data_IF_765079217573
#
_entry.id   IF_765079217573
#
_cell.length_a   1.000
_cell.length_b   1.000
_cell.length_c   1.000
_cell.angle_alpha   90.00
_cell.angle_beta   90.00
_cell.angle_gamma   90.00
#
_symmetry.space_group_name_H-M   'P 1'
#
loop_
_entity.id
_entity.type
_entity.pdbx_description
1 polymer ?
#
# COMPACT_ATOMS: atom_id res chain seq x y z
N UNK A 1 12.90 6.70 19.13
CA UNK A 1 12.69 6.01 17.48
C UNK A 1 11.80 6.38 17.25
N UNK A 2 12.00 6.98 15.96
CA UNK A 2 10.59 7.36 14.95
C UNK A 2 9.61 6.43 14.65
N UNK A 3 8.45 6.52 15.20
CA UNK A 3 8.04 5.25 14.95
C UNK A 3 6.59 5.63 13.79
N UNK A 4 6.58 4.77 12.97
CA UNK A 4 5.03 4.64 12.05
C UNK A 4 3.66 5.05 12.62
N UNK A 5 2.95 6.04 11.75
CA UNK A 5 1.72 6.49 12.35
C UNK A 5 0.33 5.04 11.74
N UNK A 6 -0.34 5.12 12.52
CA UNK A 6 -1.30 4.16 12.45
C UNK A 6 -2.79 4.54 13.13
N UNK A 7 -4.16 4.21 12.12
CA UNK A 7 -5.18 3.92 12.79
C UNK A 7 -5.31 3.15 13.08
N UNK A 8 -5.83 2.60 14.25
CA UNK A 8 -6.24 1.22 14.87
C UNK A 8 -7.99 1.12 14.92
N UNK A 9 -8.45 -0.22 14.37
CA UNK A 9 -9.91 -0.35 14.19
C UNK A 9 -10.21 -1.27 14.58
N UNK A 10 -11.15 -1.50 15.79
CA UNK A 10 -11.39 -2.63 16.10
C UNK A 10 -10.42 -3.22 17.35
N UNK A 11 -10.62 -4.03 18.43
CA UNK A 11 -10.21 -4.75 19.50
C UNK A 11 -10.17 -6.55 19.26
N UNK A 12 -10.01 -6.73 18.09
CA UNK A 12 -10.38 -8.40 18.54
C UNK A 12 -8.92 -8.97 18.36
N UNK A 13 -8.73 -9.87 18.97
CA UNK A 13 -7.83 -11.07 19.61
C UNK A 13 -6.82 -11.66 18.31
N UNK A 14 -7.09 -11.35 16.82
CA UNK A 14 -6.22 -11.49 15.97
C UNK A 14 -5.58 -9.97 15.15
N UNK A 15 -4.51 -9.72 15.17
CA UNK A 15 -3.98 -8.21 14.59
C UNK A 15 -4.15 -8.91 12.69
N UNK A 16 -4.32 -7.56 12.23
CA UNK A 16 -4.44 -7.02 10.89
C UNK A 16 -3.88 -6.34 10.37
N UNK A 17 -2.53 -6.52 9.72
CA UNK A 17 -1.57 -5.07 9.53
C UNK A 17 -2.44 -4.54 7.79
N UNK A 18 -2.77 -3.53 7.70
CA UNK A 18 -2.58 -2.89 6.20
C UNK A 18 -1.89 -1.89 5.65
N UNK A 19 -1.10 -2.18 4.97
CA UNK A 19 -0.10 -1.19 4.00
C UNK A 19 -0.91 -0.74 2.76
N UNK A 20 -0.60 0.30 2.73
CA UNK A 20 -1.04 1.28 1.34
C UNK A 20 -0.28 1.31 0.05
N UNK A 21 -0.69 1.22 -1.18
CA UNK A 21 -0.03 1.55 -2.09
C UNK A 21 1.13 3.00 -2.52
N UNK A 22 1.68 2.75 -3.31
CA UNK A 22 2.47 4.17 -3.88
C UNK A 22 1.41 5.67 -3.48
N UNK A 23 2.15 6.93 -2.83
CA UNK A 23 0.98 7.93 -2.68
C UNK A 23 -0.28 7.95 -2.08
N UNK A 24 -0.53 6.46 -1.01
CA UNK A 24 -1.57 6.12 -0.43
C UNK A 24 -1.27 6.59 0.99
N UNK A 25 -2.14 5.66 1.91
CA UNK A 25 -2.35 6.01 3.56
C UNK A 25 -3.14 5.42 3.74
N UNK A 26 -3.09 5.02 5.18
CA UNK A 26 -4.01 3.81 5.73
C UNK A 26 -5.31 3.98 5.98
N UNK A 27 -6.17 5.33 5.45
CA UNK A 27 -7.20 6.50 5.48
C UNK A 27 -7.71 5.64 4.46
N UNK A 28 -7.50 5.24 3.13
CA UNK A 28 -7.33 4.93 1.87
C UNK A 28 -8.57 3.50 1.88
N UNK A 29 -7.82 2.74 3.59
CA UNK A 29 -8.73 1.32 3.60
C UNK A 29 -9.60 1.33 4.98
N UNK A 30 -10.30 2.50 5.26
CA UNK A 30 -10.99 2.67 6.52
C UNK A 30 -12.47 2.13 6.31
N UNK A 31 -12.84 1.51 5.02
CA UNK A 31 -14.04 1.09 5.12
C UNK A 31 -13.76 -0.77 5.21
N UNK A 32 -12.56 -0.97 4.54
CA UNK A 32 -12.40 -2.62 4.80
C UNK A 32 -11.88 -2.99 6.04
N UNK A 33 -11.03 -1.43 6.87
CA UNK A 33 -10.77 -1.93 7.90
C UNK A 33 -11.90 -2.49 8.95
N UNK A 34 -13.17 -1.20 8.83
CA UNK A 34 -14.32 -1.43 9.81
C UNK A 34 -14.77 -2.91 9.87
N UNK A 35 -14.79 -3.03 8.40
CA UNK A 35 -15.59 -4.57 7.99
C UNK A 35 -14.99 -5.87 8.78
N UNK A 36 -13.09 -5.68 8.15
CA UNK A 36 -12.31 -6.82 9.43
C UNK A 36 -12.79 -6.68 10.77
N UNK A 37 -13.14 -5.21 11.55
CA UNK A 37 -12.96 -4.89 12.57
C UNK A 37 -14.62 -5.95 13.37
N UNK A 38 -15.26 -6.14 12.18
CA UNK A 38 -16.62 -6.39 12.47
C UNK A 38 -16.98 -8.03 12.69
N UNK A 39 -15.52 -8.42 12.22
CA UNK A 39 -15.25 -9.99 11.71
C UNK A 39 -14.09 -10.09 12.96
N UNK A 40 -13.99 -9.44 14.01
CA UNK A 40 -13.49 -10.03 15.47
C UNK A 40 -11.35 -10.00 14.96
N UNK A 41 -11.37 -8.74 14.03
CA UNK A 41 -10.17 -8.31 14.26
C UNK A 41 -9.50 -7.27 14.61
N UNK A 42 -8.57 -6.67 15.01
CA UNK A 42 -7.83 -5.61 15.63
C UNK A 42 -7.10 -5.27 13.68
N UNK A 43 -7.62 -4.02 13.61
CA UNK A 43 -7.08 -3.82 11.92
C UNK A 43 -5.67 -2.36 12.33
N UNK A 44 -4.67 -2.60 12.19
CA UNK A 44 -3.78 -1.60 11.93
C UNK A 44 -3.46 -0.78 10.59
N UNK A 45 -4.15 -0.01 10.42
CA UNK A 45 -4.19 0.95 9.16
C UNK A 45 -2.25 1.98 8.82
N UNK A 46 -1.51 1.51 8.63
CA UNK A 46 -0.05 1.88 8.53
C UNK A 46 0.16 2.80 7.47
N UNK A 47 0.32 4.02 7.86
CA UNK A 47 1.05 4.85 7.07
C UNK A 47 2.18 4.24 6.78
N UNK A 48 3.08 4.29 5.50
CA UNK A 48 4.08 4.13 5.22
C UNK A 48 5.37 5.55 5.62
N UNK A 49 6.84 5.34 5.82
CA UNK A 49 7.96 6.38 5.73
C UNK A 49 7.61 7.21 4.51
N UNK A 50 7.43 8.59 4.83
CA UNK A 50 7.39 9.92 3.42
C UNK A 50 5.75 9.88 3.20
N UNK A 51 4.47 9.10 3.80
CA UNK A 51 3.44 8.77 3.58
C UNK A 51 2.76 9.08 4.79
N UNK A 52 1.58 9.78 4.41
CA UNK A 52 0.19 9.71 5.33
C UNK A 52 0.67 11.22 6.77
N UNK A 53 0.37 10.38 7.73
CA UNK A 53 1.01 11.33 8.89
C UNK A 53 2.45 10.35 9.00
N UNK A 54 3.03 9.49 9.01
CA UNK A 54 4.34 9.24 9.10
C UNK A 54 5.55 10.15 9.15
N UNK A 55 6.44 9.70 9.47
CA UNK A 55 7.96 10.67 9.71
C UNK A 55 8.21 10.45 8.16
N UNK A 56 8.27 11.78 7.72
CA UNK A 56 9.71 12.34 6.77
C UNK A 56 10.87 11.51 6.70
N UNK A 57 11.83 10.91 6.05
CA UNK A 57 12.90 10.49 6.09
C UNK A 57 13.90 10.76 4.75
N UNK A 58 14.83 11.12 4.18
CA UNK A 58 15.65 11.50 3.47
C UNK A 58 15.98 10.30 2.45
N UNK A 59 15.45 9.31 3.43
CA UNK A 59 15.69 7.43 2.82
C UNK A 59 14.43 6.57 2.33
N UNK A 60 14.56 6.62 1.23
CA UNK A 60 13.32 5.72 0.82
C UNK A 60 13.57 4.40 0.52
N UNK A 61 14.03 3.43 1.11
CA UNK A 61 13.67 2.17 0.52
C UNK A 61 12.74 1.04 0.66
N UNK A 62 12.55 -0.59 0.24
CA UNK A 62 11.97 -1.38 1.00
C UNK A 62 13.03 -2.03 2.47
N UNK A 63 13.99 -2.22 1.94
CA UNK A 63 14.46 -2.64 2.96
C UNK A 63 14.18 -1.82 4.64
N UNK A 64 14.76 -0.26 4.64
CA UNK A 64 14.12 0.50 5.53
C UNK A 64 12.70 0.21 5.90
N UNK A 65 11.39 0.06 4.85
CA UNK A 65 10.16 0.40 4.96
C UNK A 65 9.70 -1.02 6.22
N UNK A 66 10.00 -2.32 5.68
CA UNK A 66 10.69 -3.52 6.40
C UNK A 66 11.27 -3.40 8.22
N UNK A 67 12.28 -2.28 7.84
CA UNK A 67 12.68 -2.34 9.52
C UNK A 67 11.81 -1.20 10.19
N UNK A 68 11.31 -0.87 9.82
CA UNK A 68 10.26 0.37 10.15
C UNK A 68 8.66 -0.39 10.97
N UNK A 69 8.49 -1.57 9.72
CA UNK A 69 7.30 -2.42 9.96
C UNK A 69 7.80 -3.15 11.36
N UNK A 70 8.99 -3.89 11.09
CA UNK A 70 9.38 -4.37 12.59
C UNK A 70 9.93 -3.80 13.86
N UNK A 71 10.10 -2.58 13.93
CA UNK A 71 9.83 -1.27 14.68
C UNK A 71 8.84 -1.20 15.42
N UNK A 72 8.00 -1.40 14.70
CA UNK A 72 6.23 -0.81 15.21
C UNK A 72 5.71 -2.09 15.67
N UNK A 73 5.92 -3.09 14.92
CA UNK A 73 5.23 -4.48 15.62
C UNK A 73 5.91 -4.90 16.64
N UNK A 74 7.08 -3.90 16.66
CA UNK A 74 7.51 -4.65 18.62
C UNK A 74 7.23 -3.46 19.35
N UNK A 75 7.04 -2.17 18.74
CA UNK A 75 6.42 -0.91 19.79
C UNK A 75 4.72 -1.27 20.28
N UNK A 76 3.95 -1.94 19.40
CA UNK A 76 2.65 -2.49 20.21
C UNK A 76 2.80 -3.66 20.27
N UNK A 77 3.82 -4.35 20.67
CA UNK A 77 3.41 -5.95 21.33
C UNK A 77 2.86 -6.85 20.23
N UNK A 78 3.38 -6.71 18.93
CA UNK A 78 2.55 -7.53 18.31
C UNK A 78 2.96 -8.38 17.97
N UNK A 79 3.50 -10.09 18.30
CA UNK A 79 4.07 -11.23 18.34
C UNK A 79 4.29 -11.21 16.39
N UNK A 80 2.71 -11.50 16.19
CA UNK A 80 2.56 -12.07 14.59
C UNK A 80 1.17 -11.33 14.21
N UNK A 81 1.32 -10.87 13.11
CA UNK A 81 0.07 -10.68 12.71
C UNK A 81 -0.27 -11.03 10.68
N UNK A 82 -1.85 -10.85 10.44
CA UNK A 82 -2.12 -10.82 9.11
C UNK A 82 -1.91 -9.97 8.43
N UNK A 83 -0.93 -9.65 7.32
CA UNK A 83 -0.68 -8.85 6.51
C UNK A 83 -1.26 -8.86 5.25
N UNK A 84 -1.69 -7.46 5.02
CA UNK A 84 -2.56 -7.20 3.79
C UNK A 84 -1.54 -5.72 3.04
N UNK A 85 -0.61 -5.84 1.79
CA UNK A 85 -0.45 -5.28 1.26
C UNK A 85 -0.73 -4.94 -0.31
N UNK A 86 -0.86 -3.67 -0.42
CA UNK A 86 -1.54 -3.04 -1.84
C UNK A 86 -0.33 -2.35 -2.70
N UNK A 87 0.26 -3.20 -3.93
CA UNK A 87 1.62 -2.27 -4.91
C UNK A 87 2.70 -1.95 -4.33
N UNK A 88 3.07 -0.83 -3.52
CA UNK A 88 3.67 -0.96 -2.94
C UNK A 88 4.03 -1.47 -1.84
N UNK A 89 3.00 -1.36 -0.76
CA UNK A 89 2.73 -1.77 0.48
C UNK A 89 2.79 -3.45 0.39
N UNK A 90 2.33 -4.00 -0.98
CA UNK A 90 2.36 -5.65 -1.64
C UNK A 90 3.66 -5.86 -1.39
N UNK A 91 4.75 -5.02 -1.95
CA UNK A 91 6.15 -5.51 -2.11
C UNK A 91 7.11 -5.34 -0.94
N UNK A 92 6.35 -4.66 -0.13
CA UNK A 92 6.99 -4.46 1.19
C UNK A 92 6.16 -5.74 2.23
N UNK A 93 5.58 -5.97 2.17
CA UNK A 93 4.90 -6.82 3.02
C UNK A 93 5.13 -8.72 2.51
N UNK A 94 5.72 -8.69 1.32
CA UNK A 94 6.83 -9.90 0.72
C UNK A 94 7.90 -9.80 1.37
N UNK A 95 8.79 -8.72 1.21
CA UNK A 95 10.12 -8.26 1.59
C UNK A 95 10.07 -8.58 3.16
N UNK A 96 8.74 -8.46 3.77
CA UNK A 96 8.98 -8.91 5.32
C UNK A 96 8.71 -10.17 5.59
N UNK A 97 7.72 -10.62 4.71
CA UNK A 97 7.22 -12.35 4.74
C UNK A 97 8.53 -13.21 4.64
N UNK A 98 9.48 -12.77 3.57
CA UNK A 98 10.94 -13.88 3.29
C UNK A 98 12.08 -13.28 4.71
N UNK A 99 11.73 -12.16 5.05
CA UNK A 99 12.96 -11.48 6.00
C UNK A 99 12.35 -12.57 7.68
N UNK A 100 10.87 -12.38 7.88
CA UNK A 100 10.61 -12.01 9.22
C UNK A 100 9.14 -13.50 9.44
N UNK A 101 9.24 -14.61 8.52
CA UNK A 101 8.33 -15.25 8.40
C UNK A 101 7.48 -15.89 9.52
N UNK A 102 8.40 -15.58 10.65
CA UNK A 102 7.36 -16.15 11.84
C UNK A 102 6.72 -14.72 12.60
N UNK A 103 6.59 -13.51 12.32
CA UNK A 103 5.68 -12.36 12.60
C UNK A 103 4.76 -12.48 11.42
N UNK A 104 4.55 -13.19 10.81
CA UNK A 104 2.89 -12.91 9.81
C UNK A 104 2.68 -14.99 10.00
N UNK A 105 1.23 -14.29 10.38
CA UNK A 105 0.46 -15.64 10.63
C UNK A 105 -0.51 -15.74 8.66
N UNK A 106 -0.64 -15.15 8.43
CA UNK A 106 -1.11 -14.88 6.81
C UNK A 106 -0.49 -13.85 5.96
N UNK A 107 -0.44 -13.94 4.56
CA UNK A 107 -0.01 -13.05 4.02
C UNK A 107 -1.35 -12.81 2.49
N UNK A 108 -1.21 -11.07 2.32
CA UNK A 108 -2.15 -11.09 0.88
C UNK A 108 -1.56 -9.97 0.45
N UNK A 109 -1.18 -9.97 -0.67
CA UNK A 109 -0.80 -9.54 -1.39
C UNK A 109 -2.05 -9.05 -2.56
N UNK A 110 -1.92 -7.60 -2.79
CA UNK A 110 -2.84 -6.65 -3.70
C UNK A 110 -2.34 -5.95 -4.84
N UNK A 111 -2.45 -6.91 -5.87
CA UNK A 111 -2.11 -6.45 -7.22
C UNK A 111 -1.18 -6.13 -7.51
N UNK A 112 0.20 -6.83 -7.46
CA UNK A 112 1.09 -6.38 -7.71
C UNK A 112 1.95 -7.75 -7.51
N UNK A 113 3.59 -8.39 -8.51
CA UNK A 113 4.19 -9.57 -8.13
C UNK A 113 5.68 -8.83 -7.67
N UNK A 114 6.28 -10.14 -7.32
CA UNK A 114 7.94 -9.37 -7.18
C UNK A 114 8.78 -9.36 -7.95
N UNK A 115 8.62 -8.87 -9.36
CA UNK A 115 9.22 -8.52 -10.48
C UNK A 115 9.11 -7.54 -10.67
N UNK A 116 10.21 -6.71 -11.17
CA UNK A 116 10.68 -5.19 -11.92
C UNK A 116 9.41 -4.45 -12.17
N UNK A 117 9.17 -3.43 -12.05
CA UNK A 117 8.58 -2.22 -12.39
C UNK A 117 9.23 -1.54 -13.22
N UNK A 118 8.97 -1.16 -14.10
CA UNK A 118 9.16 0.36 -14.53
C UNK A 118 8.77 1.53 -13.77
N UNK A 119 9.08 2.58 -13.49
CA UNK A 119 8.22 3.96 -12.88
C UNK A 119 6.98 4.26 -13.83
N UNK A 120 6.20 3.77 -13.36
CA UNK A 120 4.86 4.61 -13.75
C UNK A 120 4.16 5.51 -13.70
N UNK A 121 5.23 6.45 -12.46
CA UNK A 121 4.30 7.51 -11.88
C UNK A 121 4.81 9.18 -12.25
N UNK A 122 5.81 8.89 -13.08
CA UNK A 122 6.15 10.27 -13.63
C UNK A 122 5.80 11.58 -13.19
N UNK A 123 4.58 11.64 -14.40
CA UNK A 123 4.04 12.53 -14.45
C UNK A 123 3.06 12.64 -13.32
N UNK A 124 2.50 11.66 -12.26
CA UNK A 124 1.80 11.89 -11.22
C UNK A 124 2.73 12.89 -10.29
N UNK A 125 4.14 12.26 -10.30
CA UNK A 125 4.85 13.06 -9.40
C UNK A 125 5.66 14.60 -9.70
N UNK A 126 5.42 14.78 -11.20
CA UNK A 126 5.59 15.87 -11.78
C UNK A 126 4.65 17.13 -11.49
N UNK A 127 3.42 16.29 -11.47
CA UNK A 127 2.57 17.25 -10.90
C UNK A 127 2.37 17.60 -9.64
N UNK A 128 2.24 16.62 -8.56
CA UNK A 128 2.52 17.08 -7.25
C UNK A 128 3.78 17.79 -6.83
N UNK A 129 5.11 17.75 -7.59
CA UNK A 129 6.01 18.19 -7.21
C UNK A 129 5.82 19.92 -8.05
N UNK A 130 5.57 20.33 -8.91
CA UNK A 130 4.72 21.56 -9.11
C UNK A 130 3.89 22.38 -8.39
N UNK A 131 3.08 21.81 -7.83
CA UNK A 131 1.82 22.17 -6.55
C UNK A 131 2.83 23.29 -5.78
N UNK A 132 2.32 24.73 -5.99
CA UNK A 132 2.58 26.06 -5.23
C UNK A 132 1.65 26.38 -4.66
N UNK A 133 1.83 25.93 -3.27
CA UNK A 133 0.25 26.13 -2.26
C UNK A 133 0.13 27.93 -1.85
N UNK A 134 1.34 28.73 -2.46
CA UNK A 134 0.97 30.09 -1.86
C UNK A 134 0.23 30.40 -3.00
N UNK A 135 0.01 29.75 -4.06
CA UNK A 135 -1.35 30.26 -5.28
C UNK A 135 -2.70 28.89 -4.67
N UNK A 136 -2.34 27.88 -4.72
CA UNK A 136 -3.12 26.88 -4.88
C UNK A 136 -3.45 26.78 -3.53
N UNK A 137 -4.81 27.53 -3.09
CA UNK A 137 -5.54 27.85 -1.98
C UNK A 137 -6.75 26.98 -1.66
N UNK A 138 -7.04 26.03 -2.64
CA UNK A 138 -8.29 25.47 -2.37
C UNK A 138 -7.83 23.87 -2.97
N UNK A 139 -8.71 23.06 -2.31
CA UNK A 139 -8.69 21.33 -2.97
C UNK A 139 -8.65 21.60 -4.99
N UNK A 140 -10.19 22.28 -5.01
CA UNK A 140 -10.11 22.64 -6.33
C UNK A 140 -9.22 23.25 -7.21
N UNK A 141 -8.32 24.08 -6.78
CA UNK A 141 -7.37 24.99 -7.18
C UNK A 141 -6.15 23.79 -7.72
N UNK A 142 -6.03 23.01 -6.55
CA UNK A 142 -5.48 21.62 -6.45
C UNK A 142 -5.86 20.65 -7.64
N UNK A 143 -6.82 20.64 -7.59
CA UNK A 143 -7.18 19.45 -8.17
C UNK A 143 -7.74 19.79 -10.10
N UNK A 144 -7.36 21.27 -10.46
CA UNK A 144 -7.59 21.61 -11.79
C UNK A 144 -6.01 21.59 -11.94
N UNK A 145 -4.57 22.57 -11.55
CA UNK A 145 -3.34 21.95 -11.64
C UNK A 145 -2.85 20.38 -11.83
N UNK A 146 -3.51 19.43 -10.77
CA UNK A 146 -3.33 17.96 -11.85
C UNK A 146 -4.03 17.20 -12.35
N UNK A 147 -5.12 17.92 -13.03
CA UNK A 147 -5.67 17.65 -14.58
C UNK A 147 -4.71 17.68 -15.43
N UNK A 148 -4.18 18.76 -15.53
CA UNK A 148 -2.89 18.90 -16.52
C UNK A 148 -1.61 17.73 -16.88
N UNK A 149 -1.91 16.98 -15.55
CA UNK A 149 -0.33 15.90 -15.28
C UNK A 149 -1.36 14.04 -15.37
N UNK A 150 -2.57 14.49 -14.61
CA UNK A 150 -3.27 12.98 -14.87
C UNK A 150 -4.82 13.38 -14.88
N UNK A 151 -4.46 12.36 -15.90
CA UNK A 151 -6.36 13.11 -17.03
C UNK A 151 -7.51 12.23 -16.53
N UNK A 152 -7.25 10.58 -16.01
CA UNK A 152 -7.62 9.64 -14.91
C UNK A 152 -8.43 10.33 -13.11
N UNK A 153 -9.96 10.72 -13.70
CA UNK A 153 -10.57 11.61 -12.80
C UNK A 153 -10.52 10.63 -11.07
N UNK A 154 -10.65 8.95 -11.08
CA UNK A 154 -10.22 8.56 -9.97
C UNK A 154 -8.60 8.70 -9.32
N UNK A 155 -7.64 8.48 -10.18
CA UNK A 155 -6.91 8.99 -9.72
C UNK A 155 -6.45 10.14 -8.99
N UNK A 156 -7.15 11.27 -9.56
CA UNK A 156 -6.85 12.48 -9.24
C UNK A 156 -7.59 12.38 -7.80
N UNK A 157 -8.88 12.17 -7.74
CA UNK A 157 -9.28 12.31 -6.50
C UNK A 157 -8.77 11.45 -5.27
N UNK A 158 -7.75 10.62 -5.61
CA UNK A 158 -7.09 9.41 -4.97
C UNK A 158 -5.57 10.27 -4.47
N UNK A 159 -5.16 10.97 -5.63
CA UNK A 159 -3.82 12.13 -4.79
C UNK A 159 -4.77 13.59 -4.54
N UNK A 160 -5.84 13.93 -4.18
CA UNK A 160 -5.77 14.71 -3.44
C UNK A 160 -6.39 14.42 -2.22
N UNK A 161 -7.00 13.21 -2.08
CA UNK A 161 -6.83 13.11 -0.42
C UNK A 161 -5.62 13.32 0.34
N UNK A 162 -4.45 12.90 -0.18
CA UNK A 162 -2.82 13.88 0.48
C UNK A 162 -2.69 15.22 0.96
N UNK A 163 -3.97 16.10 0.69
CA UNK A 163 -4.08 17.43 0.83
C UNK A 163 -4.72 17.59 2.08
N UNK A 164 -3.89 18.07 3.12
CA UNK A 164 -4.59 18.52 4.39
C UNK A 164 -3.88 20.19 4.55
N UNK A 165 -4.69 20.40 5.81
CA UNK A 165 -4.28 21.97 6.04
C UNK A 165 -3.05 21.71 7.02
N UNK A 166 -2.14 22.70 6.81
CA UNK A 166 -1.38 23.10 7.67
C UNK A 166 -1.41 24.39 8.68
N UNK A 167 -2.50 25.00 8.21
CA UNK A 167 -3.39 26.34 8.87
C UNK A 167 -4.30 26.64 8.26
N UNK A 168 -4.97 27.44 8.43
CA UNK A 168 -6.12 28.09 8.01
C UNK A 168 -5.61 29.13 6.11
N UNK A 169 -6.31 28.50 5.79
CA UNK A 169 -6.00 28.94 4.26
C UNK A 169 -4.93 28.93 3.61
N UNK A 170 -3.88 27.46 4.19
CA UNK A 170 -2.38 26.84 3.48
C UNK A 170 -2.28 25.48 3.57
N UNK A 171 -2.51 24.76 2.57
CA UNK A 171 -2.53 23.68 1.99
C UNK A 171 -1.08 23.05 1.92
N UNK A 172 -1.21 22.03 2.33
CA UNK A 172 0.24 21.06 2.18
C UNK A 172 0.02 19.15 1.67
N UNK A 173 0.92 18.81 1.44
CA UNK A 173 1.02 17.10 1.11
C UNK A 173 1.38 16.62 2.54
N UNK A 174 1.12 15.58 2.31
CA UNK A 174 1.29 14.63 3.19
C UNK A 174 2.08 13.41 3.06
N UNK A 175 2.82 13.58 1.50
CA UNK A 175 4.03 12.91 0.98
C UNK A 175 5.03 13.49 1.14
N UNK A 176 5.82 13.40 1.04
CA UNK A 176 7.46 13.85 1.00
C UNK A 176 7.50 13.36 -0.75
N UNK A 177 7.22 14.31 -1.35
CA UNK A 177 7.56 14.34 -2.85
C UNK A 177 8.93 14.15 -3.18
N UNK A 178 9.23 15.01 -2.95
CA UNK A 178 11.07 15.55 -2.92
C UNK A 178 11.97 13.92 -2.77
N UNK A 179 11.77 13.02 -2.06
CA UNK A 179 12.39 11.76 -1.99
C UNK A 179 11.72 11.15 -2.48
N UNK A 180 10.37 10.72 -2.66
CA UNK A 180 9.58 10.05 -3.65
C UNK A 180 9.98 10.22 -4.88
N UNK A 181 9.62 11.20 -5.53
CA UNK A 181 10.19 11.50 -6.53
C UNK A 181 11.93 10.58 -7.03
N UNK A 182 12.94 11.12 -6.15
CA UNK A 182 14.02 10.43 -6.20
C UNK A 182 14.11 8.57 -6.28
N UNK A 183 13.29 8.41 -5.49
CA UNK A 183 13.07 6.69 -5.32
C UNK A 183 12.80 6.51 -5.91
N UNK A 184 11.70 6.59 -7.81
CA UNK A 184 10.77 5.94 -8.24
C UNK A 184 11.48 4.67 -8.76
N UNK A 185 12.74 4.52 -8.67
CA UNK A 185 13.18 3.42 -9.70
C UNK A 185 13.20 2.09 -8.42
N UNK A 186 13.44 2.48 -7.09
CA UNK A 186 13.14 1.84 -6.18
C UNK A 186 12.08 1.02 -5.64
N UNK A 187 11.19 1.92 -5.97
CA UNK A 187 9.75 1.44 -6.13
C UNK A 187 9.43 0.54 -6.95
N UNK A 188 9.86 0.51 -8.13
CA UNK A 188 9.57 -1.02 -8.81
C UNK A 188 10.81 -1.86 -9.10
N UNK A 189 11.96 -1.96 -7.82
CA UNK A 189 12.80 -3.04 -7.81
C UNK A 189 12.00 -4.40 -7.20
N UNK A 190 12.59 -5.35 -8.34
CA UNK A 190 12.45 -6.69 -8.02
C UNK A 190 12.44 -7.12 -6.17
N UNK A 191 11.88 -8.15 -5.80
CA UNK A 191 12.64 -8.88 -4.83
C UNK A 191 12.80 -10.06 -5.08
N UNK A 192 14.41 -9.63 -4.99
CA UNK A 192 15.59 -10.36 -5.00
C UNK A 192 15.39 -11.22 -3.79
N UNK A 193 15.21 -12.60 -3.77
CA UNK A 193 15.31 -14.29 -2.56
C UNK A 193 15.24 -15.17 -3.05
N UNK A 194 16.53 -15.89 -2.29
CA UNK A 194 16.82 -17.34 -2.21
C UNK A 194 15.59 -17.78 -1.23
N UNK A 195 14.73 -17.17 -0.78
CA UNK A 195 14.36 -17.61 0.97
C UNK A 195 12.52 -17.89 0.08
N UNK A 196 12.04 -18.80 0.68
CA UNK A 196 10.50 -18.94 0.42
C UNK A 196 9.89 -18.63 1.61
N UNK A 197 8.61 -17.93 1.69
CA UNK A 197 7.87 -17.87 2.57
C UNK A 197 6.65 -19.21 2.48
N UNK A 198 6.43 -20.20 3.29
CA UNK A 198 5.74 -21.25 3.10
C UNK A 198 4.76 -21.63 4.25
N UNK A 199 3.78 -20.27 4.54
CA UNK A 199 2.78 -20.06 4.98
C UNK A 199 1.89 -19.41 4.03
N UNK A 200 0.07 -19.90 4.46
CA UNK A 200 -0.55 -19.34 3.60
C UNK A 200 -0.48 -18.34 2.92
N UNK A 201 -0.66 -17.87 1.55
CA UNK A 201 -0.47 -16.62 1.33
C UNK A 201 -1.52 -16.32 -0.38
N UNK A 202 -2.35 -14.83 -0.28
CA UNK A 202 -3.18 -15.05 -1.49
C UNK A 202 -2.76 -13.68 -1.80
N UNK A 203 -2.72 -14.45 -3.39
CA UNK A 203 -2.65 -12.85 -4.25
C UNK A 203 -3.87 -12.66 -4.82
N UNK A 204 -4.45 -11.64 -4.58
CA UNK A 204 -5.48 -10.84 -4.95
C UNK A 204 -5.61 -9.77 -6.44
N UNK A 205 -5.48 -10.48 -7.87
CA UNK A 205 -5.55 -9.39 -8.90
C UNK A 205 -6.72 -8.82 -9.29
N UNK A 206 -6.21 -7.79 -9.98
CA UNK A 206 -7.60 -6.94 -10.70
C UNK A 206 -7.45 -8.03 -12.46
N UNK A 207 -8.37 -8.21 -12.81
CA UNK A 207 -9.66 -8.55 -13.95
C UNK A 207 -8.35 -7.82 -15.14
N UNK A 208 -8.61 -6.34 -14.74
CA UNK A 208 -8.30 -5.51 -15.76
C UNK A 208 -6.54 -5.16 -15.75
N UNK A 209 -6.25 -5.48 -14.48
CA UNK A 209 -5.31 -5.06 -14.54
C UNK A 209 -4.16 -5.77 -15.30
N UNK A 210 -2.77 -5.30 -15.30
CA UNK A 210 -1.30 -5.81 -16.14
C UNK A 210 -0.22 -5.85 -15.27
N UNK A 211 -0.59 -5.53 -13.37
CA UNK A 211 0.63 -6.13 -12.63
C UNK A 211 0.54 -7.73 -12.53
N UNK A 212 0.19 -8.43 -12.64
CA UNK A 212 -0.28 -9.58 -12.38
C UNK A 212 -0.98 -10.18 -13.60
N UNK A 213 0.06 -10.40 -14.86
CA UNK A 213 -0.51 -10.86 -16.02
C UNK A 213 0.21 -11.96 -17.44
N UNK A 214 1.41 -12.34 -16.59
CA UNK A 214 1.72 -13.40 -17.43
C UNK A 214 1.91 -14.62 -17.27
N UNK A 215 2.29 -15.78 -17.48
CA UNK A 215 3.12 -16.84 -16.86
C UNK A 215 4.04 -17.07 -16.31
N UNK A 216 5.23 -15.84 -16.74
CA UNK A 216 6.43 -15.76 -15.95
C UNK A 216 5.99 -14.74 -14.33
N UNK A 217 4.72 -14.36 -14.20
CA UNK A 217 4.85 -13.65 -13.26
C UNK A 217 4.43 -14.56 -12.10
N UNK A 218 3.04 -15.72 -12.68
CA UNK A 218 3.02 -16.39 -11.83
C UNK A 218 4.20 -17.69 -11.37
N UNK A 219 5.11 -17.79 -12.21
CA UNK A 219 6.06 -18.73 -11.57
C UNK A 219 6.91 -17.69 -10.67
N UNK A 220 7.30 -16.63 -10.57
CA UNK A 220 8.18 -16.13 -9.86
C UNK A 220 7.16 -15.48 -7.96
N UNK A 221 6.00 -15.39 -8.46
CA UNK A 221 5.04 -15.62 -7.14
C UNK A 221 5.26 -17.00 -6.78
N UNK A 222 4.93 -18.17 -7.61
CA UNK A 222 5.00 -19.66 -7.00
C UNK A 222 6.48 -20.42 -6.31
N UNK A 223 7.56 -19.41 -6.99
CA UNK A 223 8.76 -19.80 -6.75
C UNK A 223 9.31 -19.10 -4.97
N UNK A 224 8.69 -17.65 -5.17
CA UNK A 224 8.97 -17.48 -3.40
C UNK A 224 7.48 -17.69 -2.24
N UNK A 225 6.71 -18.02 -3.01
CA UNK A 225 5.34 -18.20 -2.05
C UNK A 225 4.55 -19.55 -2.98
N UNK A 226 5.40 -20.72 -2.34
CA UNK A 226 4.84 -21.79 -2.94
C UNK A 226 3.31 -22.14 -2.53
N UNK A 227 2.60 -21.92 -1.41
CA UNK A 227 1.25 -21.98 -0.86
C UNK A 227 0.66 -20.75 -1.05
N UNK A 228 0.96 -19.88 -2.56
CA UNK A 228 0.07 -19.18 -3.03
C UNK A 228 -1.27 -19.44 -4.00
N UNK A 229 -2.37 -18.85 -3.04
CA UNK A 229 -3.01 -18.99 -4.13
C UNK A 229 -3.94 -17.44 -5.23
N UNK A 230 -4.11 -17.54 -6.35
CA UNK A 230 -4.44 -16.25 -7.21
C UNK A 230 -5.28 -15.82 -7.57
N UNK A 231 -6.39 -15.35 -6.97
CA UNK A 231 -7.32 -14.56 -7.16
C UNK A 231 -8.07 -13.31 -7.90
N UNK A 232 -8.61 -13.45 -9.33
CA UNK A 232 -8.72 -12.31 -9.83
C UNK A 232 -10.15 -11.98 -9.49
N UNK A 233 -9.80 -10.08 -9.01
CA UNK A 233 -11.26 -9.33 -9.26
C UNK A 233 -11.73 -9.06 -9.99
N UNK A 234 -12.68 -9.30 -10.52
CA UNK A 234 -13.69 -9.16 -12.00
C UNK A 234 -14.01 -7.77 -11.84
N UNK A 235 -13.72 -7.23 -12.91
CA UNK A 235 -14.42 -5.79 -13.11
C UNK A 235 -13.29 -4.39 -12.65
N UNK A 236 -12.12 -4.95 -12.79
CA UNK A 236 -11.18 -3.84 -11.20
C UNK A 236 -9.86 -4.23 -11.98
N UNK A 237 -9.33 -3.01 -12.23
CA UNK A 237 -7.50 -2.39 -12.26
C UNK A 237 -7.10 -2.50 -11.23
N UNK A 238 -6.21 -2.00 -11.13
CA UNK A 238 -5.06 -1.89 -10.18
C UNK A 238 -5.86 -1.39 -8.53
N UNK A 239 -6.66 -0.90 -8.73
CA UNK A 239 -7.50 -0.06 -7.47
C UNK A 239 -8.86 -1.04 -7.16
N UNK A 240 -8.32 -2.86 -7.42
CA UNK A 240 -9.36 -3.44 -6.83
C UNK A 240 -10.46 -3.75 -6.00
N UNK A 241 -9.72 -2.58 -4.64
CA UNK A 241 -11.00 -2.79 -3.58
C UNK A 241 -11.24 -1.48 -3.47
N UNK A 242 -11.20 -0.53 -4.34
CA UNK A 242 -12.00 0.29 -4.53
C UNK A 242 -12.91 0.65 -5.75
N UNK A 243 -12.40 -0.07 -6.85
CA UNK A 243 -13.38 -0.42 -8.21
C UNK A 243 -14.17 -1.63 -7.78
N UNK A 244 -13.71 -2.56 -7.45
CA UNK A 244 -15.14 -3.59 -6.55
C UNK A 244 -15.07 -3.85 -5.44
N UNK A 245 -15.48 -3.04 -4.46
CA UNK A 245 -15.20 -3.26 -3.11
C UNK A 245 -15.98 -4.57 -2.42
N UNK A 246 -17.02 -5.09 -2.94
CA UNK A 246 -17.80 -5.82 -2.39
C UNK A 246 -16.90 -7.29 -2.75
N UNK A 247 -17.18 -7.44 -3.97
CA UNK A 247 -16.11 -9.06 -4.60
C UNK A 247 -14.61 -8.72 -3.81
N UNK A 248 -13.83 -7.71 -3.48
CA UNK A 248 -12.97 -7.83 -3.11
C UNK A 248 -13.34 -8.50 -1.61
N UNK A 249 -13.98 -7.91 -0.84
CA UNK A 249 -14.27 -7.70 0.73
C UNK A 249 -14.34 -9.67 0.21
N UNK A 250 -15.43 -9.85 -0.12
CA UNK A 250 -16.14 -11.28 0.08
C UNK A 250 -15.34 -12.04 -0.11
N UNK A 251 -13.87 -12.50 -1.44
CA UNK A 251 -12.65 -12.72 -1.77
C UNK A 251 -11.96 -13.26 -0.74
N UNK A 252 -11.34 -11.67 -0.09
CA UNK A 252 -10.81 -11.62 1.28
C UNK A 252 -11.18 -12.69 2.05
N UNK A 253 -12.58 -12.25 2.68
CA UNK A 253 -12.58 -12.88 3.79
C UNK A 253 -13.18 -14.69 3.57
N UNK A 254 -13.85 -15.16 2.23
CA UNK A 254 -13.86 -16.69 2.27
C UNK A 254 -12.49 -16.89 2.66
N UNK A 255 -11.05 -16.47 1.74
CA UNK A 255 -10.22 -16.73 2.30
C UNK A 255 -9.74 -16.80 3.17
N UNK A 256 -9.72 -15.94 4.17
CA UNK A 256 -9.42 -15.68 5.71
C UNK A 256 -9.97 -17.10 6.38
N UNK A 257 -11.06 -17.21 6.32
CA UNK A 257 -12.20 -18.46 6.88
C UNK A 257 -12.79 -17.66 7.76
#
# INVERSE_FOLDING_TARGET
>A
MTQLHSNIIGSGARNFIILHGFLGMGDNWKTHAKNLAQNGYCVHLVDARNHGRSFWSDQFSYPLMVQDLLNYMDFHHLEDAIFLGHSMGGKTAMSFALQHPHRIEKLVVVDIAPKYYAPPHQQILAGLSTMDFKVLSSRAAAGLHLEKFVTEIGARQFLLKNLYWIEEGKLGLRPNIAVLKNAAESIGATIASDKQFVKPTLFLKGENSNYINTDSDRQDITRLFPKANITSIKKAGHWLHAENPKYFFDSLTTWLG
#
